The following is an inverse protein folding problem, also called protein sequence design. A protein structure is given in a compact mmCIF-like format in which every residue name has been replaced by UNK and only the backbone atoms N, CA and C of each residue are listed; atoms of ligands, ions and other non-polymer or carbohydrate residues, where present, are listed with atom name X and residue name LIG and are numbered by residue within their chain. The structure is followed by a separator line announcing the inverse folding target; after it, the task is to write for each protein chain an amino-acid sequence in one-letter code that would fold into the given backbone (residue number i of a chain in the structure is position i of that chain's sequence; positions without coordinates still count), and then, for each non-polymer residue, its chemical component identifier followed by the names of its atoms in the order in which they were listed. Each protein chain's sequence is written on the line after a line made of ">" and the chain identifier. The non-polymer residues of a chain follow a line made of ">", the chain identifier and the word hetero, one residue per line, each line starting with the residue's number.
data_IF_388561478880
#
_entry.id   IF_388561478880
#
_cell.length_a   1.000
_cell.length_b   1.000
_cell.length_c   1.000
_cell.angle_alpha   90.00
_cell.angle_beta   90.00
_cell.angle_gamma   90.00
#
_symmetry.space_group_name_H-M   'P 1'
#
loop_
_entity.id
_entity.type
_entity.pdbx_description
1 polymer ?
#
# COMPACT_ATOMS: atom_id res chain seq x y z
N UNK A 1 19.92 7.92 -4.10
CA UNK A 1 19.18 7.85 -4.72
C UNK A 1 17.67 7.32 -4.61
N UNK A 2 16.22 8.14 -4.61
CA UNK A 2 15.19 7.51 -4.43
C UNK A 2 14.85 6.03 -4.21
N UNK A 3 14.47 5.07 -4.13
CA UNK A 3 14.13 3.78 -3.58
C UNK A 3 13.46 3.04 -4.50
N UNK A 4 14.23 2.25 -4.63
CA UNK A 4 13.09 1.23 -5.77
C UNK A 4 11.87 0.67 -5.47
N UNK A 5 11.39 0.08 -5.95
CA UNK A 5 9.91 -0.56 -5.75
C UNK A 5 9.30 -1.20 -4.56
N UNK A 6 8.55 -1.08 -3.70
CA UNK A 6 8.78 -2.11 -2.81
C UNK A 6 7.33 -3.06 -2.93
N UNK A 7 6.97 -4.03 -2.59
CA UNK A 7 6.43 -5.28 -2.54
C UNK A 7 5.32 -5.12 -1.19
N UNK A 8 4.26 -5.07 -1.81
CA UNK A 8 2.92 -5.12 -1.12
C UNK A 8 1.81 -6.13 -1.27
N UNK A 9 1.62 -6.99 0.03
CA UNK A 9 0.80 -7.82 0.22
C UNK A 9 -0.40 -7.58 0.84
N UNK A 10 -1.61 -7.27 0.47
CA UNK A 10 -2.78 -7.35 1.22
C UNK A 10 -4.10 -8.11 1.05
N UNK A 11 -4.25 -8.28 2.30
CA UNK A 11 -5.37 -9.33 2.86
C UNK A 11 -6.90 -8.83 2.94
N UNK A 12 -7.86 -9.10 2.23
CA UNK A 12 -9.49 -8.97 2.69
C UNK A 12 -9.70 -8.96 3.86
N UNK A 13 -10.49 -7.86 4.84
CA UNK A 13 -11.17 -8.61 6.11
C UNK A 13 -12.46 -7.67 5.74
N UNK A 14 -13.43 -7.59 6.94
CA UNK A 14 -14.87 -7.14 7.12
C UNK A 14 -14.16 -5.35 7.39
N UNK A 15 -14.85 -4.74 6.05
CA UNK A 15 -14.55 -3.05 6.01
C UNK A 15 -13.31 -2.98 5.97
N UNK A 16 -12.13 -3.46 5.97
CA UNK A 16 -10.72 -3.39 5.82
C UNK A 16 -9.92 -3.78 4.46
N UNK A 17 -8.65 -3.71 4.84
CA UNK A 17 -7.74 -4.66 4.22
C UNK A 17 -6.49 -4.56 4.96
N UNK A 18 -5.89 -5.73 5.19
CA UNK A 18 -4.92 -5.75 6.31
C UNK A 18 -3.70 -5.90 4.89
N UNK A 19 -2.31 -4.64 5.03
CA UNK A 19 -0.98 -4.73 4.58
C UNK A 19 -0.28 -5.24 5.08
N UNK A 20 0.78 -5.64 4.36
CA UNK A 20 2.29 -6.04 4.61
C UNK A 20 3.10 -5.41 3.20
N UNK A 21 3.74 -4.32 4.11
CA UNK A 21 4.91 -3.98 2.68
C UNK A 21 6.38 -4.88 3.17
N UNK A 22 6.90 -4.97 2.31
CA UNK A 22 8.62 -5.61 1.85
C UNK A 22 9.28 -4.41 1.60
N UNK A 23 10.76 -4.35 1.99
CA UNK A 23 11.19 -3.67 1.17
C UNK A 23 12.19 -4.12 -0.18
N UNK A 24 12.44 -2.88 -1.43
CA UNK A 24 13.35 -3.28 -1.96
C UNK A 24 14.09 -4.05 -1.83
N UNK A 25 14.92 -4.79 -2.43
CA UNK A 25 16.11 -5.45 -2.67
C UNK A 25 17.16 -4.36 -2.69
N UNK A 26 18.48 -4.54 -1.64
CA UNK A 26 19.25 -3.43 -1.52
C UNK A 26 18.94 -1.84 -1.08
N UNK A 27 17.51 -1.77 -0.78
CA UNK A 27 17.16 -0.61 -0.08
C UNK A 27 18.02 -0.39 1.02
N UNK A 28 18.47 0.52 0.99
CA UNK A 28 19.01 1.55 3.09
C UNK A 28 18.13 2.74 3.19
N UNK A 29 17.96 2.68 4.21
CA UNK A 29 17.50 4.08 4.75
C UNK A 29 16.51 4.38 4.51
N UNK A 30 15.32 3.52 4.30
CA UNK A 30 14.02 3.41 4.51
C UNK A 30 13.17 4.08 5.76
N UNK A 31 12.97 5.01 5.60
CA UNK A 31 11.91 6.24 6.52
C UNK A 31 10.93 5.93 6.37
N UNK A 32 9.55 5.56 5.60
CA UNK A 32 8.76 4.99 5.57
C UNK A 32 8.45 4.73 4.25
N UNK A 33 6.73 4.83 4.29
CA UNK A 33 5.92 4.60 2.76
C UNK A 33 4.98 5.20 2.12
N UNK A 34 4.53 5.17 1.68
CA UNK A 34 3.06 5.47 1.10
C UNK A 34 2.19 4.51 0.01
N UNK A 35 1.25 4.00 0.81
CA UNK A 35 0.26 3.29 0.55
C UNK A 35 -0.74 4.44 -0.55
N UNK A 36 -0.60 4.01 -1.76
CA UNK A 36 -1.75 4.47 -2.88
C UNK A 36 -3.16 3.36 -2.82
N UNK A 37 -4.29 3.82 -2.25
CA UNK A 37 -5.43 2.89 -2.62
C UNK A 37 -6.75 3.69 -3.07
N UNK A 38 -7.52 3.02 -4.36
CA UNK A 38 -8.47 3.18 -4.63
C UNK A 38 -9.45 2.15 -5.20
N UNK A 39 -10.90 2.80 -5.41
CA UNK A 39 -11.94 1.52 -5.60
C UNK A 39 -12.62 2.16 -7.61
N UNK A 40 -12.78 1.31 -8.15
CA UNK A 40 -13.00 2.00 -9.28
C UNK A 40 -12.43 2.62 -10.37
N UNK A 41 -12.39 3.67 -10.61
CA UNK A 41 -11.81 4.75 -11.27
C UNK A 41 -11.74 6.43 -10.37
N UNK A 42 -11.87 5.86 -9.07
CA UNK A 42 -11.56 7.30 -8.56
C UNK A 42 -10.14 7.36 -8.16
N UNK A 43 -10.05 8.68 -7.52
CA UNK A 43 -8.47 9.16 -7.25
C UNK A 43 -8.26 8.24 -6.65
N UNK A 44 -6.95 7.87 -6.06
CA UNK A 44 -6.13 7.25 -5.42
C UNK A 44 -5.79 8.18 -3.84
N UNK A 45 -6.58 7.45 -3.24
CA UNK A 45 -6.37 8.09 -2.13
C UNK A 45 -4.72 7.74 -1.32
N UNK A 46 -4.10 8.69 -0.94
CA UNK A 46 -2.50 8.43 -0.21
C UNK A 46 -2.94 8.12 1.05
N UNK A 47 -1.81 7.01 1.66
CA UNK A 47 -1.76 6.54 3.34
C UNK A 47 -0.25 6.72 3.55
N UNK A 48 0.03 7.66 4.36
CA UNK A 48 1.84 7.66 4.78
C UNK A 48 1.98 6.96 6.12
N UNK A 49 2.85 5.79 6.06
CA UNK A 49 3.16 4.94 7.08
C UNK A 49 4.66 4.47 7.39
N UNK A 50 4.56 4.78 8.22
CA UNK A 50 6.02 4.25 8.79
C UNK A 50 6.41 2.65 9.46
N UNK A 51 5.11 2.32 9.33
CA UNK A 51 4.87 0.46 9.82
C UNK A 51 5.16 -0.08 8.45
N UNK A 52 5.76 -1.44 8.19
CA UNK A 52 5.35 -2.28 7.69
C UNK A 52 4.00 -3.06 7.31
N UNK A 53 3.35 -3.21 8.00
CA UNK A 53 2.19 -3.89 8.56
C UNK A 53 1.64 -3.05 9.41
N UNK A 54 -0.09 -3.41 9.08
CA UNK A 54 -1.27 -2.75 9.85
C UNK A 54 -2.67 -2.42 8.78
N UNK A 55 -3.37 -1.99 9.10
CA UNK A 55 -4.87 -2.22 8.58
C UNK A 55 -5.42 -0.58 7.60
N UNK A 56 -5.79 -0.62 6.90
CA UNK A 56 -6.79 0.26 5.69
C UNK A 56 -8.61 0.07 6.00
N UNK A 57 -8.90 0.80 7.08
CA UNK A 57 -10.23 0.43 7.80
C UNK A 57 -11.17 1.93 6.68
N UNK A 58 -12.01 1.65 7.10
CA UNK A 58 -13.38 2.18 6.26
C UNK A 58 -13.68 2.55 4.57
N UNK A 59 -13.16 1.25 4.17
CA UNK A 59 -13.73 0.25 2.96
C UNK A 59 -15.06 -0.10 2.91
N UNK A 60 -15.49 0.14 1.83
CA UNK A 60 -16.77 -1.07 1.69
C UNK A 60 -16.69 -2.47 0.78
N UNK A 61 -17.53 -3.42 1.35
CA UNK A 61 -17.60 -5.05 1.54
C UNK A 61 -18.01 -4.70 -0.18
N UNK A 62 -17.48 -5.85 -0.97
CA UNK A 62 -18.00 -6.23 -2.32
C UNK A 62 -17.31 -5.29 -3.30
N UNK A 63 -16.49 -4.10 -2.81
CA UNK A 63 -15.89 -3.18 -3.92
C UNK A 63 -14.69 -3.40 -4.06
N UNK A 64 -14.23 -3.64 -5.26
CA UNK A 64 -12.87 -4.36 -5.71
C UNK A 64 -11.75 -2.63 -5.31
N UNK A 65 -10.63 -2.98 -4.79
CA UNK A 65 -9.79 -2.29 -4.46
C UNK A 65 -8.35 -1.85 -5.21
N UNK A 66 -7.71 -1.20 -5.60
CA UNK A 66 -6.34 -1.24 -5.66
C UNK A 66 -5.32 -0.77 -5.40
N UNK A 67 -5.00 -1.43 -4.75
CA UNK A 67 -3.23 -0.71 -3.80
C UNK A 67 -2.31 -0.98 -4.39
N UNK A 68 -1.14 -0.03 -4.47
CA UNK A 68 0.13 0.22 -4.43
C UNK A 68 0.82 0.42 -3.29
N UNK A 69 2.26 0.92 -3.70
CA UNK A 69 2.89 1.63 -2.65
C UNK A 69 4.49 2.15 -2.93
N UNK A 70 4.93 2.71 -2.26
CA UNK A 70 6.21 3.74 -2.69
C UNK A 70 7.24 3.90 -1.40
N UNK A 71 8.08 3.12 -1.37
CA UNK A 71 9.15 3.37 -0.33
C UNK A 71 9.53 5.00 -0.32
N UNK A 72 9.79 5.38 0.79
CA UNK A 72 10.24 6.62 0.93
C UNK A 72 12.00 6.67 1.82
N UNK A 73 12.94 7.63 1.26
CA UNK A 73 13.96 8.06 2.29
C UNK A 73 14.32 9.37 2.35
N UNK A 74 14.91 9.82 2.80
CA UNK A 74 15.82 11.03 2.46
C UNK A 74 15.77 11.99 1.40
N UNK A 75 16.19 11.31 0.85
CA UNK A 75 15.83 11.76 -0.99
C UNK A 75 13.99 12.30 -1.77
N UNK A 76 13.28 11.10 -1.17
CA UNK A 76 12.09 10.81 -1.01
C UNK A 76 11.57 9.82 -1.58
N UNK A 77 10.30 9.87 -1.98
CA UNK A 77 9.16 9.05 -3.05
C UNK A 77 10.06 8.19 -3.94
N UNK A 78 10.06 6.40 -3.69
CA UNK A 78 10.88 5.82 -4.69
C UNK A 78 9.39 5.37 -5.63
N UNK A 79 9.97 4.50 -6.49
CA UNK A 79 9.47 3.61 -7.64
C UNK A 79 7.99 3.20 -7.21
N UNK A 80 6.65 3.40 -7.85
CA UNK A 80 5.69 2.45 -7.34
C UNK A 80 5.69 0.98 -7.13
N UNK A 81 5.01 0.30 -6.46
CA UNK A 81 5.07 -1.40 -6.36
C UNK A 81 4.00 -1.82 -7.43
N UNK A 82 3.83 -3.06 -7.98
CA UNK A 82 3.13 -3.81 -8.58
C UNK A 82 1.21 -3.45 -7.59
N UNK A 83 0.59 -2.92 -8.90
CA UNK A 83 -0.77 -2.76 -8.20
C UNK A 83 -1.30 -4.34 -7.76
N UNK A 84 -2.07 -4.66 -6.36
CA UNK A 84 -2.52 -5.54 -6.26
C UNK A 84 -3.94 -5.20 -5.93
N UNK A 85 -4.89 -6.10 -6.46
CA UNK A 85 -6.14 -5.55 -6.36
C UNK A 85 -7.32 -6.71 -5.47
N UNK A 86 -7.70 -6.46 -4.53
CA UNK A 86 -8.34 -7.04 -3.09
C UNK A 86 -9.81 -6.60 -3.34
N UNK A 87 -10.97 -7.27 -3.48
CA UNK A 87 -11.70 -6.79 -2.80
C UNK A 87 -12.05 -7.69 -0.81
N UNK A 88 -12.48 -6.50 -0.33
CA UNK A 88 -13.01 -6.59 0.97
C UNK A 88 -14.70 -7.40 1.01
N UNK A 89 -14.15 -8.00 1.81
CA UNK A 89 -15.35 -9.16 2.37
C UNK A 89 -16.38 -9.33 3.19
N UNK A 90 -17.04 -9.24 4.34
CA UNK A 90 -17.98 -9.43 5.38
C UNK A 90 -17.27 -11.00 6.05
N UNK A 91 -16.95 -10.75 7.43
CA UNK A 91 -17.02 -11.54 8.19
C UNK A 91 -17.77 -12.76 7.95
#
# INVERSE_FOLDING_TARGET
>A
MAPDAPSIEVTAGDGKVSYKLTDPSGASDITGYKILYRTGSAIFTEKEVTTKTGDISGLTNGSEYEFKAQAKNEIGYGKESAIVKITPTPA
#
